data_IF_369884615183
#
_entry.id   IF_369884615183
#
_cell.length_a   1.000
_cell.length_b   1.000
_cell.length_c   1.000
_cell.angle_alpha   90.00
_cell.angle_beta   90.00
_cell.angle_gamma   90.00
#
_symmetry.space_group_name_H-M   'P 1'
#
loop_
_entity.id
_entity.type
_entity.pdbx_description
1 polymer ?
#
# COMPACT_ATOMS: atom_id res chain seq x y z
N UNK A 1 4.72 1.94 2.49
CA UNK A 1 3.15 2.01 3.20
C UNK A 1 2.97 2.35 4.85
N UNK A 2 2.23 3.04 4.55
CA UNK A 2 1.24 3.81 6.04
C UNK A 2 0.03 3.50 6.17
N UNK A 3 -0.34 3.30 7.81
CA UNK A 3 -1.79 3.64 8.01
C UNK A 3 -2.20 4.34 9.10
N UNK A 4 -3.26 4.84 9.25
CA UNK A 4 -3.83 5.45 10.33
C UNK A 4 -5.01 4.65 11.03
N UNK A 5 -5.42 4.78 12.63
CA UNK A 5 -4.48 6.26 13.26
C UNK A 5 -2.36 5.24 13.30
N UNK A 6 -2.00 6.58 13.67
CA UNK A 6 -0.04 6.22 13.02
C UNK A 6 0.11 5.85 14.59
N UNK A 7 -0.50 5.31 15.53
CA UNK A 7 -0.33 4.76 17.24
C UNK A 7 0.67 4.11 16.96
N UNK A 8 0.31 2.70 16.05
CA UNK A 8 0.78 1.44 15.99
C UNK A 8 -0.52 0.12 16.93
N UNK A 9 -1.22 1.30 17.57
CA UNK A 9 -2.35 0.71 18.60
C UNK A 9 -3.93 0.99 17.56
N UNK A 10 -4.56 0.14 17.17
CA UNK A 10 -5.92 0.65 16.47
C UNK A 10 -7.00 -0.25 17.25
N UNK A 11 -8.27 0.43 17.33
CA UNK A 11 -9.41 -0.33 17.67
C UNK A 11 -10.20 -1.21 17.06
N UNK A 12 -10.44 -2.39 17.60
CA UNK A 12 -11.53 -3.17 16.80
C UNK A 12 -12.90 -2.69 16.35
N UNK A 13 -13.09 -2.86 15.39
CA UNK A 13 -14.13 -2.12 14.98
C UNK A 13 -14.50 -1.29 14.76
N UNK A 14 -13.21 -0.38 14.36
CA UNK A 14 -12.71 0.92 13.85
C UNK A 14 -12.39 1.06 12.82
N UNK A 15 -12.18 1.95 11.36
CA UNK A 15 -11.76 1.69 10.10
C UNK A 15 -10.33 2.14 10.25
N UNK A 16 -9.74 1.09 9.92
CA UNK A 16 -8.17 1.57 10.04
C UNK A 16 -7.79 1.98 8.38
N UNK A 17 -7.16 3.25 8.03
CA UNK A 17 -7.04 3.58 6.75
C UNK A 17 -5.66 3.38 6.58
N UNK A 18 -5.56 2.95 4.84
CA UNK A 18 -4.47 2.51 4.23
C UNK A 18 -3.75 3.19 3.17
N UNK A 19 -2.54 3.26 3.11
CA UNK A 19 -1.62 3.98 2.04
C UNK A 19 -0.66 3.63 1.70
N UNK A 20 -0.31 3.76 0.15
CA UNK A 20 0.87 3.55 -0.51
C UNK A 20 1.84 4.87 -1.05
N UNK A 21 3.02 5.31 -0.74
CA UNK A 21 3.44 6.38 -1.22
C UNK A 21 4.00 5.96 -2.99
N UNK A 22 3.43 5.14 -3.56
CA UNK A 22 3.86 4.70 -4.91
C UNK A 22 3.28 5.35 -6.44
N UNK A 23 3.99 5.77 -7.06
CA UNK A 23 3.51 6.90 -7.90
C UNK A 23 4.41 6.92 -9.11
N UNK A 24 4.29 6.97 -10.54
CA UNK A 24 5.19 6.96 -11.38
C UNK A 24 5.90 7.39 -11.42
N UNK A 25 7.27 6.92 -11.60
CA UNK A 25 8.65 7.57 -11.89
C UNK A 25 9.79 7.49 -13.23
N UNK A 26 10.74 8.17 -13.76
CA UNK A 26 11.38 7.43 -14.19
C UNK A 26 12.76 6.84 -13.63
N UNK A 27 13.58 6.18 -14.12
CA UNK A 27 15.11 5.52 -13.60
C UNK A 27 15.75 5.51 -14.44
N UNK A 28 17.38 5.61 -14.97
CA UNK A 28 18.16 5.14 -15.46
C UNK A 28 18.43 3.99 -15.36
N UNK A 29 18.57 3.17 -16.34
CA UNK A 29 18.99 1.58 -16.74
C UNK A 29 20.22 1.70 -17.44
N UNK A 30 21.20 0.74 -17.32
CA UNK A 30 22.15 0.15 -17.92
C UNK A 30 22.07 -1.19 -18.22
N UNK A 31 21.92 -2.03 -19.24
CA UNK A 31 21.71 -3.07 -19.91
C UNK A 31 22.70 -3.48 -20.71
N UNK A 32 23.89 -4.40 -20.37
CA UNK A 32 24.63 -4.84 -21.28
C UNK A 32 25.69 -3.94 -21.79
N UNK A 33 25.90 -2.78 -21.55
CA UNK A 33 26.06 -1.16 -21.72
C UNK A 33 25.21 -0.32 -22.33
N UNK A 34 24.49 -0.90 -23.05
CA UNK A 34 23.16 0.06 -23.33
C UNK A 34 22.97 0.99 -22.17
N UNK A 35 23.03 2.10 -22.89
CA UNK A 35 22.22 3.54 -21.67
C UNK A 35 20.67 3.07 -22.11
N UNK A 36 19.65 3.54 -20.57
CA UNK A 36 17.91 3.25 -21.10
C UNK A 36 17.26 4.56 -20.05
N UNK A 37 16.12 4.26 -20.27
CA UNK A 37 15.61 5.22 -19.11
C UNK A 37 14.26 4.30 -19.01
N UNK A 38 14.08 3.49 -17.81
CA UNK A 38 12.99 2.70 -17.57
C UNK A 38 11.74 4.21 -17.08
N UNK A 39 10.51 4.10 -17.27
CA UNK A 39 9.08 4.31 -16.70
C UNK A 39 8.03 3.80 -16.20
N UNK A 40 8.00 3.55 -14.63
CA UNK A 40 7.60 2.40 -14.25
C UNK A 40 5.98 3.35 -13.41
N UNK A 41 4.85 2.85 -13.75
CA UNK A 41 3.86 3.30 -13.24
C UNK A 41 3.00 2.19 -13.04
N UNK A 42 2.41 2.72 -11.43
CA UNK A 42 1.56 1.75 -10.69
C UNK A 42 0.39 1.56 -11.62
N UNK A 43 -0.16 0.41 -11.83
CA UNK A 43 -1.54 -0.29 -12.16
C UNK A 43 -2.43 -0.52 -11.83
N UNK A 44 -1.76 -0.91 -10.12
CA UNK A 44 -2.85 -1.81 -9.19
C UNK A 44 -2.01 -2.07 -7.94
N UNK A 45 -2.74 -2.35 -6.61
CA UNK A 45 -2.26 -2.40 -5.32
C UNK A 45 -3.30 -3.96 -4.88
N UNK A 46 -2.80 -4.52 -4.67
CA UNK A 46 -3.27 -5.99 -3.46
C UNK A 46 -3.07 -5.29 -2.25
N UNK A 47 -4.17 -5.58 -1.07
CA UNK A 47 -3.99 -5.26 -0.19
C UNK A 47 -4.26 -6.07 0.60
N UNK A 48 -3.07 -6.90 1.36
CA UNK A 48 -3.35 -7.86 3.02
C UNK A 48 -3.01 -7.43 4.14
N UNK A 49 -4.02 -7.01 4.93
CA UNK A 49 -4.31 -6.80 6.07
C UNK A 49 -3.77 -7.30 7.52
N UNK A 50 -3.03 -8.55 7.23
CA UNK A 50 -2.23 -9.69 8.01
C UNK A 50 -3.68 -10.33 9.02
N UNK A 51 -4.76 -9.82 8.70
CA UNK A 51 -5.83 -11.05 9.82
C UNK A 51 -6.47 -11.90 8.55
N UNK A 52 -5.96 -12.38 7.11
CA UNK A 52 -6.69 -12.81 6.16
C UNK A 52 -7.44 -12.03 5.38
N UNK A 53 -7.57 -10.92 5.73
CA UNK A 53 -8.43 -9.57 4.57
C UNK A 53 -7.37 -9.09 3.17
N UNK A 54 -7.97 -9.86 2.38
CA UNK A 54 -6.99 -9.42 0.87
C UNK A 54 -7.84 -8.77 0.31
N UNK A 55 -7.73 -7.57 -0.67
CA UNK A 55 -8.66 -6.91 -1.71
C UNK A 55 -7.81 -6.26 -2.48
N UNK A 56 -7.89 -5.85 -3.56
CA UNK A 56 -7.37 -5.20 -4.68
C UNK A 56 -8.39 -3.46 -4.95
N UNK A 57 -7.35 -2.49 -5.29
CA UNK A 57 -8.02 -0.88 -5.72
C UNK A 57 -7.03 -0.67 -6.72
N UNK A 58 -7.19 -0.20 -7.56
CA UNK A 58 -6.07 1.06 -8.69
C UNK A 58 -5.70 1.89 -8.12
N UNK A 59 -6.77 2.73 -7.21
CA UNK A 59 -5.53 4.00 -6.15
C UNK A 59 -4.77 3.45 -5.36
N UNK A 60 -3.97 4.25 -4.57
CA UNK A 60 -3.00 3.96 -3.49
C UNK A 60 -3.55 3.83 -2.28
N UNK A 61 -4.83 4.38 -2.38
CA UNK A 61 -5.32 4.06 -0.98
C UNK A 61 -5.34 5.51 -0.33
N UNK A 62 -5.34 6.55 0.57
CA UNK A 62 -5.11 7.31 1.28
C UNK A 62 -5.10 7.39 2.94
N UNK A 63 -5.31 8.70 3.47
CA UNK A 63 -5.36 9.35 4.54
C UNK A 63 -6.94 9.47 5.37
N UNK A 64 -7.30 9.15 6.49
CA UNK A 64 -8.80 9.94 6.81
C UNK A 64 -8.74 11.54 6.77
N UNK A 65 -9.76 12.02 5.51
CA UNK A 65 -11.34 11.30 5.93
C UNK A 65 -11.30 10.60 4.59
N UNK A 66 -10.39 11.17 3.39
CA UNK A 66 -10.82 10.93 2.18
C UNK A 66 -10.21 9.48 1.02
N UNK A 67 -9.26 8.88 2.12
CA UNK A 67 -8.45 7.89 1.90
C UNK A 67 -9.62 6.65 1.86
N UNK A 68 -9.38 5.45 0.41
CA UNK A 68 -10.36 4.93 -0.12
C UNK A 68 -10.23 3.19 0.58
N UNK A 69 -8.82 2.93 0.70
CA UNK A 69 -8.42 1.88 1.04
C UNK A 69 -8.42 2.03 2.63
N UNK A 70 -9.56 0.98 3.32
CA UNK A 70 -10.12 0.81 4.56
C UNK A 70 -9.98 -0.65 5.06
N UNK A 71 -9.78 -1.01 6.16
CA UNK A 71 -10.09 -2.57 6.76
C UNK A 71 -9.95 -2.02 7.87
N UNK A 72 -11.34 -3.02 9.18
CA UNK A 72 -11.55 -3.07 10.10
C UNK A 72 -11.20 -4.57 11.07
N UNK A 73 -10.50 -4.65 11.89
CA UNK A 73 -10.06 -5.72 12.85
C UNK A 73 -10.89 -6.03 13.79
N UNK A 74 -11.66 -7.24 13.40
CA UNK A 74 -12.65 -7.84 14.53
C UNK A 74 -11.94 -8.42 15.68
N UNK A 75 -11.27 -9.13 15.39
CA UNK A 75 -9.82 -9.60 16.85
C UNK A 75 -9.28 -8.95 17.31
N UNK A 76 -8.90 -8.99 18.21
CA UNK A 76 -7.60 -8.22 19.39
C UNK A 76 -6.81 -9.03 18.20
N UNK A 77 -5.03 -8.59 18.42
CA UNK A 77 -4.35 -9.04 17.59
C UNK A 77 -3.12 -8.24 17.24
N UNK A 78 -1.60 -8.94 17.03
CA UNK A 78 -0.92 -8.29 16.36
C UNK A 78 -1.13 -8.45 14.51
N UNK A 79 -0.89 -7.87 13.82
CA UNK A 79 -0.93 -7.92 12.39
C UNK A 79 0.10 -7.14 11.65
N UNK A 80 0.67 -7.48 10.56
CA UNK A 80 1.23 -6.91 9.74
C UNK A 80 0.78 -6.44 7.97
N UNK A 81 0.40 -5.08 7.95
CA UNK A 81 -0.43 -5.24 6.97
C UNK A 81 0.79 -5.37 5.48
N UNK A 82 0.39 -5.37 4.49
CA UNK A 82 1.07 -5.38 3.30
C UNK A 82 0.57 -4.99 2.31
N UNK A 83 1.54 -4.41 1.45
CA UNK A 83 0.88 -4.07 -0.23
C UNK A 83 1.66 -4.55 -1.21
N UNK A 84 0.99 -5.31 -2.35
CA UNK A 84 1.52 -5.47 -3.44
C UNK A 84 1.27 -4.58 -4.78
N UNK A 85 2.25 -4.35 -5.43
CA UNK A 85 1.83 -2.97 -6.34
C UNK A 85 2.67 -4.00 -7.87
N UNK A 86 1.40 -3.77 -9.01
CA UNK A 86 2.00 -4.19 -10.21
C UNK A 86 1.96 -2.47 -11.08
N UNK A 87 3.31 -3.17 -11.66
CA UNK A 87 4.10 -1.88 -12.75
C UNK A 87 3.45 -1.92 -13.69
N UNK A 88 3.48 -0.98 -15.13
CA UNK A 88 3.49 -0.94 -16.12
C UNK A 88 4.69 -0.57 -16.09
N UNK A 89 5.46 -1.32 -17.01
CA UNK A 89 7.14 -0.58 -17.56
C UNK A 89 7.43 -0.38 -18.65
N UNK A 90 7.60 0.57 -18.99
CA UNK A 90 7.67 1.02 -20.17
C UNK A 90 9.55 1.65 -20.35
N UNK A 91 10.41 1.17 -21.28
CA UNK A 91 12.05 1.48 -21.69
C UNK A 91 12.30 2.23 -22.60
N UNK A 92 12.67 2.73 -22.58
CA UNK A 92 13.51 3.58 -24.12
C UNK A 92 15.56 3.39 -23.85
N UNK A 93 15.95 2.92 -25.08
CA UNK A 93 17.37 2.53 -24.79
C UNK A 93 17.85 3.93 -25.58
N UNK A 94 18.99 4.25 -25.69
CA UNK A 94 19.89 5.83 -26.32
C UNK A 94 19.35 6.64 -26.83
N UNK A 95 17.94 7.29 -25.80
CA UNK A 95 16.56 8.12 -26.53
C UNK A 95 16.12 7.67 -27.47
N UNK A 96 15.76 6.87 -27.96
CA UNK A 96 14.86 6.07 -29.18
C UNK A 96 13.42 6.28 -28.55
N UNK A 97 12.37 5.32 -29.04
CA UNK A 97 11.34 5.33 -28.75
C UNK A 97 10.50 4.60 -27.63
N UNK A 98 9.95 4.84 -27.27
CA UNK A 98 9.33 3.65 -25.53
C UNK A 98 8.65 2.23 -26.58
N UNK A 99 9.01 2.00 -25.64
CA UNK A 99 8.49 0.52 -25.84
C UNK A 99 7.79 -0.26 -24.27
N UNK A 100 6.58 -0.43 -24.77
CA UNK A 100 6.34 -1.53 -23.03
C UNK A 100 6.50 -3.08 -23.41
N UNK A 101 7.18 -2.83 -21.45
CA UNK A 101 7.65 -4.37 -21.69
C UNK A 101 6.80 -5.35 -21.52
N UNK A 102 6.48 -6.42 -22.06
CA UNK A 102 5.42 -7.44 -22.00
C UNK A 102 4.94 -7.86 -20.63
N UNK A 103 4.00 -7.83 -20.31
CA UNK A 103 3.73 -8.05 -18.79
C UNK A 103 3.38 -6.58 -17.75
N UNK A 104 3.76 -7.59 -16.53
CA UNK A 104 3.72 -6.45 -15.06
C UNK A 104 5.22 -6.56 -14.48
N UNK A 105 5.67 -5.47 -14.21
CA UNK A 105 6.62 -5.63 -12.69
C UNK A 105 5.67 -5.66 -11.25
N UNK A 106 6.29 -6.41 -10.47
CA UNK A 106 5.83 -6.34 -8.94
C UNK A 106 6.51 -5.90 -8.06
N UNK A 107 6.44 -4.91 -7.05
CA UNK A 107 6.72 -5.08 -5.76
C UNK A 107 5.99 -5.46 -4.46
N UNK A 108 6.38 -5.62 -3.25
CA UNK A 108 5.92 -6.08 -2.06
C UNK A 108 6.05 -5.11 -1.13
N UNK A 109 5.70 -4.21 -0.49
CA UNK A 109 5.90 -3.26 0.92
C UNK A 109 4.83 -3.38 1.87
N UNK A 110 6.15 -3.78 2.90
CA UNK A 110 5.22 -4.57 4.17
C UNK A 110 5.05 -3.20 5.20
N UNK A 111 4.26 -2.65 5.82
CA UNK A 111 3.40 -1.76 6.61
C UNK A 111 4.61 -2.24 8.26
N UNK A 112 4.39 -0.87 9.28
CA UNK A 112 4.96 -1.47 9.90
C UNK A 112 4.06 -2.41 11.15
N UNK A 113 4.23 -3.71 12.03
CA UNK A 113 3.04 -4.05 12.50
C UNK A 113 2.08 -2.91 13.56
N UNK A 114 0.88 -3.87 13.67
CA UNK A 114 0.01 -2.68 14.08
C UNK A 114 -1.13 -3.84 15.25
N UNK A 115 -1.37 -3.45 16.31
CA UNK A 115 -1.91 -4.00 17.42
C UNK A 115 -3.60 -3.67 17.07
N UNK A 116 -4.30 -4.20 16.99
CA UNK A 116 -5.55 -4.58 17.15
C UNK A 116 -5.74 -4.71 18.61
N UNK A 117 -6.74 -3.80 19.44
CA UNK A 117 -7.54 -3.87 20.68
C UNK A 117 -8.57 -3.50 20.97
N UNK A 118 -9.70 -4.49 22.16
CA UNK A 118 -10.61 -4.08 22.20
C UNK A 118 -10.37 -2.74 23.50
N UNK A 119 -11.48 -1.79 23.24
CA UNK A 119 -12.13 -0.68 24.21
C UNK A 119 -13.25 -1.21 25.10
N UNK A 120 -13.09 -1.35 26.55
CA UNK A 120 -14.21 -1.66 27.17
C UNK A 120 -14.73 0.02 27.76
N UNK A 121 -15.86 0.30 27.13
CA UNK A 121 -16.63 1.35 27.54
C UNK A 121 -16.92 1.29 29.10
N UNK A 122 -16.36 2.62 29.95
CA UNK A 122 -16.42 2.60 31.61
C UNK A 122 -17.73 3.58 30.99
N UNK A 123 -18.48 3.34 31.93
CA UNK A 123 -19.69 4.39 31.94
C UNK A 123 -19.22 5.13 33.08
N UNK A 124 -18.66 6.14 33.30
CA UNK A 124 -18.44 7.16 34.82
C UNK A 124 -19.82 7.65 35.25
N UNK A 125 -20.73 7.60 36.62
CA UNK A 125 -21.50 8.41 36.25
C UNK A 125 -21.21 9.80 36.91
N UNK A 126 -22.07 10.81 36.36
CA UNK A 126 -21.96 12.26 36.68
C UNK A 126 -22.35 12.31 38.06
N UNK A 127 -21.99 13.34 39.10
CA UNK A 127 -22.11 13.58 40.56
C UNK A 127 -23.64 14.20 40.46
#
# INVERSE_FOLDING_TARGET
>A
MTFQPASGEVLINKDVYFASSARAYEAPVNVLGVSGTLRLTPVGFQWSLGDGTTFSTVSPGGVWPDGDVRGIYHEPGVFQPSVRIGWRVEVRADGGQWFTVPGLGYTVVYGNPLTAVEAEAVLVPIP
#
